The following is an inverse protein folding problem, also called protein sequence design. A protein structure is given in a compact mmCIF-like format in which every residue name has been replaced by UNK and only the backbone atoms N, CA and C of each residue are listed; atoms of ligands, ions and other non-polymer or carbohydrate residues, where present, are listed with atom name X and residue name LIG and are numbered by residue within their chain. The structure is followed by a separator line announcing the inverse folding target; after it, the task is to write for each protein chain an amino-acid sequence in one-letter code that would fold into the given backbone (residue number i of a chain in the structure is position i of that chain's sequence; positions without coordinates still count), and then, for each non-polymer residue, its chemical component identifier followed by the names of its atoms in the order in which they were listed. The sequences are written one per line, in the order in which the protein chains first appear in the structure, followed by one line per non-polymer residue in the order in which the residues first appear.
data_IF_354395193537
#
_entry.id   IF_354395193537
#
_cell.length_a   1.000
_cell.length_b   1.000
_cell.length_c   1.000
_cell.angle_alpha   90.00
_cell.angle_beta   90.00
_cell.angle_gamma   90.00
#
_symmetry.space_group_name_H-M   'P 1'
#
loop_
_entity.id
_entity.type
_entity.pdbx_description
1 polymer ?
#
# COMPACT_ATOMS: atom_id res chain seq x y z
N UNK A 1 29.67 -3.73 -15.45
CA UNK A 1 30.32 -3.44 -14.59
C UNK A 1 29.46 -4.08 -13.48
N UNK A 2 29.16 -4.93 -12.87
CA UNK A 2 28.35 -5.41 -11.55
C UNK A 2 29.56 -4.56 -10.86
N UNK A 3 29.11 -3.81 -9.62
CA UNK A 3 29.57 -3.16 -8.48
C UNK A 3 28.82 -3.76 -7.67
N UNK A 4 30.31 -5.41 -7.35
CA UNK A 4 29.50 -6.38 -6.05
C UNK A 4 29.96 -5.35 -4.73
N UNK A 5 29.04 -4.99 -4.37
CA UNK A 5 29.12 -4.45 -3.02
C UNK A 5 29.32 -5.95 -2.45
N UNK A 6 30.88 -5.72 -1.36
CA UNK A 6 31.28 -6.84 -0.56
C UNK A 6 29.91 -6.82 0.68
N UNK A 7 29.72 -8.08 0.49
CA UNK A 7 28.23 -8.56 1.31
C UNK A 7 28.55 -8.82 2.72
N UNK A 8 28.27 -8.36 3.96
CA UNK A 8 28.62 -9.50 4.91
C UNK A 8 27.71 -10.69 4.60
N UNK A 9 28.75 -11.76 5.60
CA UNK A 9 27.83 -13.08 5.40
C UNK A 9 26.86 -13.16 6.05
N UNK A 10 26.51 -12.15 7.34
CA UNK A 10 25.38 -12.38 8.13
C UNK A 10 24.20 -11.85 7.26
N UNK A 11 24.45 -11.46 6.59
CA UNK A 11 23.13 -10.72 5.54
C UNK A 11 22.57 -12.33 3.96
N UNK A 12 22.03 -12.63 4.17
CA UNK A 12 21.19 -13.87 3.25
C UNK A 12 20.53 -13.40 2.04
N UNK A 13 20.88 -14.13 1.38
CA UNK A 13 19.83 -13.75 0.13
C UNK A 13 18.73 -13.35 0.37
N UNK A 14 17.85 -14.67 1.57
CA UNK A 14 16.32 -13.92 1.67
C UNK A 14 16.21 -12.44 2.21
N UNK A 15 17.11 -12.47 3.15
CA UNK A 15 16.59 -10.83 3.95
C UNK A 15 16.62 -9.87 2.69
N UNK A 16 17.53 -10.18 1.56
CA UNK A 16 17.59 -9.40 0.27
C UNK A 16 16.46 -9.02 -0.14
N UNK A 17 16.00 -10.56 -0.36
CA UNK A 17 14.91 -10.12 -1.11
C UNK A 17 13.61 -10.03 -0.73
N UNK A 18 13.61 -10.06 1.11
CA UNK A 18 12.22 -9.68 1.25
C UNK A 18 12.15 -8.09 1.46
N UNK A 19 13.68 -7.69 1.59
CA UNK A 19 13.83 -5.72 1.27
C UNK A 19 13.63 -5.88 0.00
N UNK A 20 13.85 -6.37 -1.50
CA UNK A 20 13.28 -5.79 -2.26
C UNK A 20 11.78 -5.85 -2.59
N UNK A 21 11.25 -6.95 -2.13
CA UNK A 21 9.83 -6.94 -1.70
C UNK A 21 9.18 -5.95 -1.18
N UNK A 22 9.27 -6.10 -0.57
CA UNK A 22 9.20 -4.47 0.91
C UNK A 22 9.23 -2.99 -0.13
N UNK A 23 10.40 -2.44 -0.84
CA UNK A 23 10.92 -1.66 -1.61
C UNK A 23 9.89 -1.41 -2.77
N UNK A 24 9.32 -2.30 -3.34
CA UNK A 24 8.26 -2.93 -4.52
C UNK A 24 7.21 -1.95 -3.97
N UNK A 25 6.72 -2.85 -2.90
CA UNK A 25 5.38 -2.87 -2.20
C UNK A 25 5.37 -1.24 -1.62
N UNK A 26 6.50 -0.36 -1.24
CA UNK A 26 6.32 1.22 -1.20
C UNK A 26 6.25 1.75 -2.12
N UNK A 27 6.86 1.39 -3.09
CA UNK A 27 6.67 1.97 -4.47
C UNK A 27 5.48 1.76 -5.45
N UNK A 28 5.08 1.05 -5.38
CA UNK A 28 3.38 0.54 -5.55
C UNK A 28 2.62 1.48 -5.00
N UNK A 29 2.34 1.10 -3.29
CA UNK A 29 1.64 2.23 -2.55
C UNK A 29 1.69 3.20 -3.11
N UNK A 30 2.81 3.88 -3.21
CA UNK A 30 3.46 5.66 -3.54
C UNK A 30 2.70 6.23 -4.71
N UNK A 31 3.17 5.06 -5.25
CA UNK A 31 2.28 5.43 -7.29
C UNK A 31 0.52 5.33 -7.15
N UNK A 32 -0.12 4.65 -6.45
CA UNK A 32 -1.41 4.07 -6.28
C UNK A 32 -1.72 5.06 -5.42
N UNK A 33 -1.46 5.68 -4.35
CA UNK A 33 -1.93 6.27 -3.80
C UNK A 33 -2.59 8.18 -4.20
N UNK A 34 -2.08 8.73 -4.79
CA UNK A 34 -1.90 9.91 -6.07
C UNK A 34 -3.45 9.73 -6.81
N UNK A 35 -3.45 8.58 -7.26
CA UNK A 35 -4.36 8.37 -8.06
C UNK A 35 -5.30 7.63 -7.57
N UNK A 36 -5.75 7.48 -6.59
CA UNK A 36 -6.59 6.54 -5.75
C UNK A 36 -7.27 7.35 -5.22
N UNK A 37 -6.62 8.64 -4.13
CA UNK A 37 -7.50 9.56 -3.72
C UNK A 37 -7.40 10.51 -4.46
N UNK A 38 -6.99 10.85 -5.67
CA UNK A 38 -7.93 11.69 -6.70
C UNK A 38 -9.00 11.34 -7.05
N UNK A 39 -9.31 10.44 -7.69
CA UNK A 39 -10.88 10.23 -7.84
C UNK A 39 -11.70 9.72 -6.89
N UNK A 40 -11.07 9.20 -5.75
CA UNK A 40 -11.96 9.49 -4.89
C UNK A 40 -12.77 10.99 -4.42
N UNK A 41 -11.39 11.89 -4.50
CA UNK A 41 -11.86 13.16 -4.00
C UNK A 41 -12.71 13.66 -4.91
N UNK A 42 -12.37 13.40 -6.11
CA UNK A 42 -13.44 13.72 -7.30
C UNK A 42 -14.87 13.31 -7.41
N UNK A 43 -15.20 12.28 -7.08
CA UNK A 43 -16.21 11.80 -6.92
C UNK A 43 -17.10 12.55 -5.74
N UNK A 44 -16.38 12.54 -4.82
CA UNK A 44 -17.42 12.83 -3.41
C UNK A 44 -17.35 14.28 -3.69
N UNK A 45 -16.56 15.35 -4.33
CA UNK A 45 -16.56 17.07 -5.11
C UNK A 45 -18.09 16.55 -5.78
N UNK A 46 -17.96 15.63 -7.05
CA UNK A 46 -18.99 16.13 -7.61
C UNK A 46 -20.51 15.58 -7.31
N UNK A 47 -20.85 14.69 -6.50
CA UNK A 47 -21.96 14.40 -5.90
C UNK A 47 -22.01 14.97 -4.99
N UNK A 48 -21.36 15.89 -3.89
CA UNK A 48 -21.66 16.54 -2.87
C UNK A 48 -22.37 15.65 -1.48
N UNK A 49 -22.19 14.32 -1.80
CA UNK A 49 -23.15 13.39 -0.78
C UNK A 49 -22.54 14.17 0.26
N UNK A 50 -24.00 13.58 1.08
CA UNK A 50 -24.46 14.16 2.74
C UNK A 50 -23.68 13.12 3.92
N UNK A 51 -23.40 13.83 4.83
CA UNK A 51 -23.00 13.13 6.21
C UNK A 51 -24.40 12.38 6.90
N UNK A 52 -24.66 10.95 6.86
CA UNK A 52 -25.68 10.62 7.68
C UNK A 52 -26.43 11.23 8.31
N UNK A 53 -27.79 11.17 8.84
CA UNK A 53 -28.19 11.88 9.85
C UNK A 53 -27.95 11.72 11.43
N UNK A 54 -27.09 10.42 11.62
CA UNK A 54 -26.74 10.13 12.56
C UNK A 54 -25.67 10.92 12.96
N UNK A 55 -24.52 11.43 12.08
CA UNK A 55 -23.66 11.98 12.38
C UNK A 55 -23.44 13.71 12.46
N UNK A 56 -24.53 13.66 12.26
CA UNK A 56 -24.66 15.33 12.05
C UNK A 56 -24.24 16.02 13.09
N UNK A 57 -25.05 15.75 14.54
CA UNK A 57 -24.57 16.67 15.77
C UNK A 57 -24.98 18.19 15.56
N UNK A 58 -26.42 18.15 14.88
CA UNK A 58 -27.23 19.07 15.00
C UNK A 58 -27.08 20.26 13.74
N UNK A 59 -25.69 19.82 13.17
CA UNK A 59 -25.34 20.86 11.86
C UNK A 59 -26.03 19.90 10.94
N UNK A 60 -26.91 20.53 9.91
CA UNK A 60 -27.77 20.42 8.54
C UNK A 60 -26.77 20.67 7.32
N UNK A 61 -27.32 19.61 6.56
CA UNK A 61 -26.34 19.45 4.99
C UNK A 61 -25.15 19.75 5.22
N UNK A 62 -23.55 19.09 5.94
CA UNK A 62 -22.59 18.52 5.76
C UNK A 62 -22.24 17.33 4.95
N UNK A 63 -21.55 17.67 3.71
CA UNK A 63 -21.09 17.16 3.01
C UNK A 63 -20.05 16.63 2.99
N UNK A 64 -19.70 15.12 2.26
CA UNK A 64 -18.77 14.63 2.67
C UNK A 64 -17.32 14.54 1.67
N UNK A 65 -16.37 15.39 2.01
CA UNK A 65 -15.26 15.82 0.90
C UNK A 65 -13.71 15.31 0.86
N UNK A 66 -13.31 14.43 2.03
CA UNK A 66 -12.70 13.52 2.02
C UNK A 66 -12.69 12.03 2.21
N UNK A 67 -12.14 11.12 1.14
CA UNK A 67 -12.38 9.46 1.69
C UNK A 67 -12.25 9.05 2.92
N UNK A 68 -11.49 9.74 3.28
CA UNK A 68 -11.32 9.14 5.16
C UNK A 68 -12.40 8.95 6.07
N UNK A 69 -13.70 9.83 5.38
CA UNK A 69 -14.65 10.48 5.76
C UNK A 69 -16.09 9.99 5.32
N UNK A 70 -15.52 8.79 4.10
CA UNK A 70 -16.50 8.37 3.24
C UNK A 70 -17.86 6.79 3.84
N UNK A 71 -17.02 6.63 5.40
CA UNK A 71 -17.36 6.16 6.99
C UNK A 71 -18.69 6.86 7.09
N UNK A 72 -19.23 8.14 6.36
CA UNK A 72 -19.98 9.02 7.41
C UNK A 72 -21.29 9.14 6.28
N UNK A 73 -20.90 8.49 5.56
CA UNK A 73 -22.30 8.68 3.97
C UNK A 73 -23.29 8.01 4.61
N UNK A 74 -24.65 8.51 3.95
CA UNK A 74 -25.54 7.27 4.07
C UNK A 74 -25.14 5.92 3.42
N UNK A 75 -26.24 5.03 3.49
CA UNK A 75 -26.13 3.51 2.90
C UNK A 75 -26.88 4.10 1.46
N UNK A 76 -28.15 5.11 0.91
CA UNK A 76 -28.14 4.74 -0.34
C UNK A 76 -27.31 6.02 -0.78
N UNK A 77 -26.34 6.33 -0.26
CA UNK A 77 -25.39 7.73 -0.95
C UNK A 77 -24.11 6.31 -1.21
N UNK A 78 -23.81 5.82 -0.09
CA UNK A 78 -22.60 4.48 -0.15
C UNK A 78 -22.61 3.81 -1.44
N UNK A 79 -23.42 3.32 -1.74
CA UNK A 79 -23.80 2.60 -2.97
C UNK A 79 -23.46 3.06 -4.39
N UNK A 80 -24.20 4.56 -4.13
CA UNK A 80 -23.95 5.51 -5.26
C UNK A 80 -22.30 6.03 -5.84
N UNK A 81 -21.84 6.18 -3.96
CA UNK A 81 -20.07 6.40 -4.17
C UNK A 81 -19.26 5.40 -4.78
N UNK A 82 -20.07 4.08 -4.18
CA UNK A 82 -19.19 2.81 -4.28
C UNK A 82 -19.17 2.92 -5.78
N UNK A 83 -20.26 2.68 -6.94
CA UNK A 83 -20.23 2.78 -8.19
C UNK A 83 -19.84 3.76 -8.85
N UNK A 84 -19.91 4.82 -8.68
CA UNK A 84 -18.78 5.98 -8.95
C UNK A 84 -17.67 6.30 -9.30
N UNK A 85 -16.95 5.55 -7.90
CA UNK A 85 -15.65 5.09 -7.29
C UNK A 85 -15.06 3.70 -8.53
N UNK A 86 -15.91 2.76 -8.53
CA UNK A 86 -15.67 1.96 -9.40
C UNK A 86 -15.20 2.89 -11.43
N UNK A 87 -16.25 3.33 -11.59
CA UNK A 87 -15.94 4.30 -12.84
C UNK A 87 -14.84 4.26 -12.99
N UNK A 88 -14.77 5.25 -12.01
CA UNK A 88 -13.41 5.80 -12.05
C UNK A 88 -12.02 5.59 -11.69
N UNK A 89 -12.38 4.18 -11.04
CA UNK A 89 -11.10 3.16 -11.16
C UNK A 89 -10.65 2.61 -12.27
N UNK A 90 -12.00 2.06 -13.06
CA UNK A 90 -11.94 1.66 -14.66
C UNK A 90 -11.41 2.48 -15.54
N UNK A 91 -11.22 3.73 -15.60
CA UNK A 91 -11.38 4.69 -16.55
C UNK A 91 -9.96 5.06 -16.00
N UNK A 92 -9.40 4.97 -15.14
CA UNK A 92 -7.74 4.99 -14.38
C UNK A 92 -6.99 3.72 -14.98
N UNK A 93 -7.66 3.10 -15.64
CA UNK A 93 -6.84 1.74 -16.02
C UNK A 93 -6.19 1.15 -14.84
N UNK A 94 -6.83 0.89 -13.68
CA UNK A 94 -5.97 0.54 -12.36
C UNK A 94 -7.53 -1.56 -12.65
N UNK A 95 -6.54 -2.18 -12.58
CA UNK A 95 -7.18 -3.50 -12.56
C UNK A 95 -6.54 -4.26 -10.82
N UNK A 96 -7.65 -4.83 -10.36
CA UNK A 96 -7.96 -5.51 -9.50
C UNK A 96 -8.84 -7.35 -9.63
N UNK A 97 -8.00 -7.90 -8.38
CA UNK A 97 -8.72 -9.02 -8.54
C UNK A 97 -10.04 -9.29 -8.74
N UNK A 98 -10.13 -8.62 -8.04
CA UNK A 98 -12.04 -8.36 -7.56
C UNK A 98 -12.51 -6.83 -7.93
N UNK A 99 -13.78 -7.03 -8.26
CA UNK A 99 -14.75 -5.81 -8.78
C UNK A 99 -14.37 -4.27 -7.38
N UNK A 100 -15.03 -5.32 -6.21
CA UNK A 100 -15.29 -4.54 -4.70
C UNK A 100 -14.06 -3.94 -4.37
N UNK A 101 -12.83 -4.74 -4.67
CA UNK A 101 -11.44 -4.11 -3.86
C UNK A 101 -10.85 -2.61 -4.74
N UNK A 102 -10.24 -2.23 -3.52
CA UNK A 102 -9.81 -0.61 -3.31
C UNK A 102 -8.18 -1.15 -3.83
N UNK A 103 -7.55 -0.38 -5.23
CA UNK A 103 -6.69 -0.81 -5.47
C UNK A 103 -5.19 -1.00 -4.37
N UNK A 104 -5.58 0.66 -3.63
CA UNK A 104 -4.83 1.19 -2.66
C UNK A 104 -4.74 0.20 -1.14
N UNK A 105 -5.96 -0.37 -0.79
CA UNK A 105 -6.25 -0.96 0.05
C UNK A 105 -4.96 -2.22 0.28
N UNK A 106 -5.31 -3.02 -1.75
CA UNK A 106 -4.61 -3.95 -1.82
C UNK A 106 -3.29 -4.16 -1.34
N UNK A 107 -2.50 -2.94 -2.10
CA UNK A 107 -1.19 -2.18 -2.47
C UNK A 107 -0.67 -1.75 -0.61
N UNK A 108 -1.80 -1.48 0.28
CA UNK A 108 -1.29 -1.54 1.80
C UNK A 108 -0.86 -2.70 2.18
N UNK A 109 -2.21 -3.32 2.15
CA UNK A 109 -1.92 -5.14 2.91
C UNK A 109 -0.59 -5.52 2.49
N UNK A 110 0.01 -5.71 0.97
CA UNK A 110 0.69 -6.14 0.45
C UNK A 110 2.52 -5.71 1.30
N UNK A 111 2.60 -4.55 1.34
CA UNK A 111 3.34 -3.76 2.02
C UNK A 111 3.44 -4.15 3.40
N UNK A 112 2.32 -4.01 3.64
CA UNK A 112 2.01 -4.65 5.40
C UNK A 112 2.62 -6.10 5.40
N UNK A 113 2.67 -7.29 4.56
CA UNK A 113 2.67 -8.63 4.49
C UNK A 113 4.26 -8.00 4.40
N UNK A 114 4.75 -7.63 3.07
CA UNK A 114 6.34 -7.60 3.15
C UNK A 114 7.24 -7.14 4.33
N UNK A 115 6.68 -6.08 4.94
CA UNK A 115 7.11 -5.99 6.37
C UNK A 115 7.52 -6.90 7.28
N UNK A 116 5.91 -7.56 7.59
CA UNK A 116 5.91 -9.06 8.15
C UNK A 116 7.17 -9.77 7.86
N UNK A 117 7.55 -10.12 6.51
CA UNK A 117 8.73 -11.11 5.86
C UNK A 117 9.95 -10.09 5.93
N UNK A 118 10.01 -9.35 6.14
CA UNK A 118 11.54 -8.77 6.43
C UNK A 118 12.02 -8.60 7.54
N UNK A 119 10.85 -8.20 8.88
CA UNK A 119 11.26 -8.45 10.14
C UNK A 119 11.70 -9.89 10.67
N UNK A 120 10.48 -11.14 9.58
CA UNK A 120 10.55 -12.38 10.02
C UNK A 120 12.31 -12.78 9.42
N UNK A 121 12.50 -12.20 8.56
CA UNK A 121 13.80 -12.47 7.77
C UNK A 121 15.23 -11.97 8.89
N UNK A 122 15.42 -10.85 9.25
CA UNK A 122 16.20 -10.19 10.13
C UNK A 122 16.50 -10.63 11.40
N UNK A 123 15.00 -11.41 11.87
CA UNK A 123 15.11 -11.75 13.01
C UNK A 123 16.21 -13.03 13.34
N UNK A 124 16.41 -13.57 12.09
CA UNK A 124 17.36 -14.83 12.36
C UNK A 124 18.75 -14.32 13.02
N UNK A 125 18.88 -12.80 12.60
CA UNK A 125 20.22 -12.00 13.33
C UNK A 125 20.08 -12.79 15.11
N UNK A 126 20.78 -12.76 15.78
CA UNK A 126 20.47 -12.83 17.29
C UNK A 126 20.63 -11.34 18.37
N UNK A 127 21.27 -10.05 17.38
CA UNK A 127 20.38 -9.28 18.02
C UNK A 127 19.53 -8.32 17.73
N UNK A 128 19.34 -9.03 16.52
CA UNK A 128 17.69 -8.80 16.34
C UNK A 128 16.56 -10.10 16.07
N UNK A 129 16.49 -10.39 16.91
CA UNK A 129 15.69 -12.28 17.48
C UNK A 129 14.22 -11.36 17.55
N UNK A 130 14.32 -10.21 18.46
CA UNK A 130 12.84 -9.48 19.10
C UNK A 130 12.16 -8.85 17.75
N UNK A 131 12.67 -8.23 16.45
CA UNK A 131 11.98 -7.68 15.46
C UNK A 131 11.00 -8.77 14.92
N UNK A 132 10.81 -9.97 15.15
CA UNK A 132 10.36 -10.97 14.34
C UNK A 132 8.88 -10.93 15.16
N UNK A 133 8.73 -10.55 16.60
CA UNK A 133 7.76 -10.49 17.36
C UNK A 133 7.27 -9.43 17.82
N UNK A 134 7.29 -8.34 16.64
CA UNK A 134 6.50 -6.57 17.01
C UNK A 134 5.21 -6.56 16.42
N UNK A 135 4.21 -7.66 16.94
CA UNK A 135 2.72 -7.72 16.38
C UNK A 135 1.87 -6.97 17.64
N UNK A 136 2.44 -7.18 18.52
CA UNK A 136 2.20 -6.57 19.80
C UNK A 136 2.97 -4.92 20.15
N UNK A 137 4.04 -4.57 19.20
CA UNK A 137 4.60 -3.20 19.46
C UNK A 137 3.74 -2.18 18.82
N UNK A 138 4.16 -0.59 19.83
CA UNK A 138 3.89 0.57 19.14
C UNK A 138 3.73 0.48 17.48
N UNK A 139 3.25 1.29 16.66
CA UNK A 139 3.10 1.52 15.42
C UNK A 139 4.12 2.04 14.70
N UNK A 140 4.96 3.56 15.70
CA UNK A 140 6.35 3.56 15.63
C UNK A 140 7.42 2.94 16.20
N UNK A 141 7.51 2.00 16.71
CA UNK A 141 8.33 1.00 17.14
C UNK A 141 8.81 0.10 15.89
N UNK A 142 7.57 -0.32 15.37
CA UNK A 142 7.49 -1.30 14.42
C UNK A 142 8.19 -0.05 12.94
N UNK A 143 7.52 0.62 12.55
CA UNK A 143 8.14 1.96 12.15
C UNK A 143 10.08 1.96 11.68
N UNK A 144 10.53 2.16 13.28
CA UNK A 144 11.43 2.34 13.40
C UNK A 144 12.34 0.56 13.19
N UNK A 145 12.05 -0.14 13.40
CA UNK A 145 12.61 -1.66 13.01
C UNK A 145 12.78 -1.92 11.41
N UNK A 146 11.52 -1.35 10.77
CA UNK A 146 11.61 -1.68 9.63
C UNK A 146 12.50 -0.56 8.69
N UNK A 147 12.64 0.41 9.73
CA UNK A 147 13.64 1.24 8.40
C UNK A 147 15.17 1.21 9.09
N UNK A 148 15.21 0.30 10.01
CA UNK A 148 16.47 -0.05 10.26
C UNK A 148 17.01 -1.01 9.26
N UNK A 149 15.80 -2.28 9.19
CA UNK A 149 16.40 -3.19 8.22
C UNK A 149 16.45 -2.97 6.84
N UNK A 150 15.46 -2.16 6.71
CA UNK A 150 16.09 -1.84 4.97
C UNK A 150 17.19 -0.68 5.21
N UNK A 151 17.56 0.33 5.89
CA UNK A 151 19.03 1.18 5.70
C UNK A 151 19.84 0.01 6.08
N UNK A 152 19.69 -1.38 7.03
CA UNK A 152 21.18 -2.57 6.80
C UNK A 152 21.36 -3.10 5.16
N UNK A 153 19.99 -3.21 4.30
CA UNK A 153 19.94 -4.02 3.72
C UNK A 153 19.80 -3.52 2.24
N UNK A 154 19.41 -2.30 2.26
CA UNK A 154 19.60 -1.19 0.90
C UNK A 154 20.70 -1.01 0.19
N UNK A 155 21.63 -1.27 0.52
CA UNK A 155 23.21 -0.96 -0.36
C UNK A 155 23.35 -2.68 -0.86
N UNK A 156 22.38 -3.28 -0.76
CA UNK A 156 22.55 -5.03 -1.39
C UNK A 156 21.62 -5.39 -2.31
N UNK A 157 20.38 -4.37 -2.59
CA UNK A 157 18.81 -4.56 -3.48
C UNK A 157 18.95 -3.92 -4.61
N UNK A 158 18.67 -4.83 -5.36
CA UNK A 158 18.84 -4.03 -7.28
C UNK A 158 18.24 -2.67 -6.88
N UNK A 159 18.54 -2.04 -7.99
CA UNK A 159 17.52 -0.85 -8.26
C UNK A 159 15.79 -1.32 -8.41
N UNK A 160 14.99 -0.63 -8.25
CA UNK A 160 13.74 -1.06 -8.07
C UNK A 160 13.18 -0.29 -9.40
N UNK A 161 13.71 0.69 -9.81
CA UNK A 161 13.35 0.64 -11.28
C UNK A 161 13.03 -0.21 -12.14
N UNK A 162 13.87 -1.63 -11.94
CA UNK A 162 13.87 -2.75 -13.35
C UNK A 162 12.71 -3.24 -12.97
N UNK A 163 12.29 -3.38 -11.55
CA UNK A 163 11.23 -4.61 -10.84
C UNK A 163 9.66 -3.78 -11.42
N UNK A 164 9.89 -2.19 -11.20
CA UNK A 164 8.69 -1.54 -11.55
C UNK A 164 8.64 -1.82 -12.78
N UNK A 165 8.87 -1.60 -13.89
CA UNK A 165 9.44 -2.18 -15.03
C UNK A 165 8.38 -3.50 -15.82
N UNK A 166 9.49 -4.38 -15.04
CA UNK A 166 9.07 -6.14 -15.18
C UNK A 166 7.46 -6.01 -14.01
N UNK A 167 7.25 -5.77 -13.45
CA UNK A 167 5.63 -5.57 -13.00
C UNK A 167 4.94 -4.95 -13.72
N UNK A 168 5.18 -3.47 -14.40
CA UNK A 168 4.36 -3.37 -15.24
C UNK A 168 4.24 -3.90 -16.58
N UNK A 169 5.19 -5.05 -17.02
CA UNK A 169 5.21 -5.47 -18.33
C UNK A 169 4.60 -6.64 -18.14
N UNK A 170 4.81 -7.22 -17.29
CA UNK A 170 3.71 -8.93 -16.64
C UNK A 170 2.54 -8.49 -16.10
N UNK A 171 1.88 -7.30 -15.69
CA UNK A 171 0.27 -6.83 -16.11
C UNK A 171 0.09 -6.66 -17.26
N UNK A 172 0.92 -6.26 -18.40
CA UNK A 172 0.11 -6.53 -19.96
C UNK A 172 0.09 -7.88 -20.46
N UNK A 173 1.06 -8.99 -19.54
CA UNK A 173 1.46 -10.10 -20.52
C UNK A 173 -0.09 -11.15 -19.89
N UNK A 174 -0.37 -10.69 -18.63
CA UNK A 174 -1.74 -11.83 -18.07
C UNK A 174 -3.47 -11.07 -18.29
N UNK A 175 -3.11 -10.13 -19.38
CA UNK A 175 -4.25 -9.99 -19.88
C UNK A 175 -4.09 -11.32 -21.46
N UNK A 176 -4.83 -11.71 -21.18
CA UNK A 176 -5.38 -13.04 -22.43
C UNK A 176 -6.99 -12.31 -23.28
N UNK A 177 -6.62 -11.74 -24.12
CA UNK A 177 -8.13 -11.24 -24.56
C UNK A 177 -9.02 -12.00 -24.79
#
# INVERSE_FOLDING_TARGET
MSNKLNRPAIFTDKMIEAAERLFEAIAIERTLDPIVNGYKKAVLLRLQLKVSPEFQDGREDLVVLHPDHAYLLAEGDWELYLAEVEKARVAAGLHVAEADHCPLLVANHERLRAENDLLAAVSVIPRLKDLGHLGAARLEDRKKAVDLALNMLSPYVKPTQQAILDLIRKGLEEDPK
#
